data_IF_580542194208
#
_entry.id   IF_580542194208
#
_cell.length_a   1.000
_cell.length_b   1.000
_cell.length_c   1.000
_cell.angle_alpha   90.00
_cell.angle_beta   90.00
_cell.angle_gamma   90.00
#
_symmetry.space_group_name_H-M   'P 1'
#
loop_
_entity.id
_entity.type
_entity.pdbx_description
1 polymer ?
#
# COMPACT_ATOMS: atom_id res chain seq x y z
N UNK A 1 -4.35 5.69 -7.37
CA UNK A 1 -4.44 7.24 -7.99
C UNK A 1 -4.53 7.76 -6.82
N UNK A 2 -2.84 8.53 -7.14
CA UNK A 2 -2.98 9.77 -6.12
C UNK A 2 -3.74 10.67 -6.01
N UNK A 3 -4.56 10.73 -4.85
CA UNK A 3 -5.58 11.48 -4.35
C UNK A 3 -5.02 13.46 -4.37
N UNK A 4 -3.78 13.79 -4.75
CA UNK A 4 -3.85 15.38 -3.99
C UNK A 4 -4.21 16.01 -4.82
N UNK A 5 -4.98 15.52 -6.28
CA UNK A 5 -6.15 16.84 -7.29
C UNK A 5 -7.06 16.83 -7.17
N UNK A 6 -7.33 15.68 -6.82
CA UNK A 6 -8.92 15.80 -6.84
C UNK A 6 -10.32 15.49 -5.45
N UNK A 7 -9.46 15.25 -4.76
CA UNK A 7 -9.87 15.18 -3.07
C UNK A 7 -10.75 13.70 -2.89
N UNK A 8 -10.23 13.57 -1.96
CA UNK A 8 -10.72 12.25 -1.61
C UNK A 8 -12.42 12.03 -1.67
N UNK A 9 -13.03 12.78 -0.61
CA UNK A 9 -14.25 12.98 -0.60
C UNK A 9 -15.30 12.71 -1.73
N UNK A 10 -14.80 13.50 -2.74
CA UNK A 10 -15.66 13.72 -3.70
C UNK A 10 -15.31 12.14 -4.45
N UNK A 11 -14.36 11.48 -4.73
CA UNK A 11 -14.19 10.37 -5.37
C UNK A 11 -14.60 9.16 -5.15
N UNK A 12 -14.58 9.46 -3.35
CA UNK A 12 -15.30 8.60 -2.59
C UNK A 12 -17.46 8.61 -2.86
N UNK A 13 -17.19 9.61 -2.89
CA UNK A 13 -19.05 9.85 -3.57
C UNK A 13 -19.20 9.39 -5.17
N UNK A 14 -18.34 9.29 -5.80
CA UNK A 14 -18.67 9.13 -7.22
C UNK A 14 -18.79 7.72 -7.14
N UNK A 15 -17.48 6.80 -6.33
CA UNK A 15 -17.64 5.97 -6.41
C UNK A 15 -19.02 4.92 -5.78
N UNK A 16 -19.14 5.30 -4.89
CA UNK A 16 -20.89 5.18 -3.64
C UNK A 16 -21.52 5.08 -4.99
N UNK A 17 -22.05 6.07 -5.78
CA UNK A 17 -22.99 6.37 -6.43
C UNK A 17 -23.15 5.42 -7.81
N UNK A 18 -21.91 4.92 -7.96
CA UNK A 18 -22.15 4.41 -9.44
C UNK A 18 -21.75 2.91 -8.87
N UNK A 19 -22.09 2.40 -7.76
CA UNK A 19 -21.91 0.59 -6.97
C UNK A 19 -20.32 0.96 -7.42
N UNK A 20 -19.30 1.30 -7.64
CA UNK A 20 -18.24 0.75 -7.66
C UNK A 20 -17.44 0.53 -6.42
N UNK A 21 -17.18 -0.69 -6.16
CA UNK A 21 -16.60 -1.18 -4.95
C UNK A 21 -15.07 -0.45 -4.69
N UNK A 22 -14.66 -0.02 -3.42
CA UNK A 22 -13.31 0.98 -3.22
C UNK A 22 -12.98 0.20 -1.97
N UNK A 23 -11.18 0.63 -1.93
CA UNK A 23 -10.59 0.31 -0.65
C UNK A 23 -9.83 1.53 -0.55
N UNK A 24 -9.53 1.87 0.60
CA UNK A 24 -8.50 2.64 0.48
C UNK A 24 -7.30 2.35 1.32
N UNK A 25 -6.38 2.64 0.95
CA UNK A 25 -4.75 1.94 1.05
C UNK A 25 -4.15 3.87 1.97
N UNK A 26 -3.94 3.48 2.78
CA UNK A 26 -2.85 4.96 3.47
C UNK A 26 -1.74 5.04 4.21
N UNK A 27 -0.60 5.73 3.83
CA UNK A 27 0.74 5.56 4.49
C UNK A 27 0.61 6.17 6.01
N UNK A 28 1.37 5.80 6.67
CA UNK A 28 1.29 6.01 8.20
C UNK A 28 1.79 7.48 8.26
N UNK A 29 2.04 8.27 7.82
CA UNK A 29 2.38 9.76 7.86
C UNK A 29 1.17 10.74 8.17
N UNK A 30 1.63 11.55 8.36
CA UNK A 30 0.27 12.80 8.79
C UNK A 30 -0.42 13.14 7.55
N UNK A 31 -0.21 13.02 6.31
CA UNK A 31 -1.43 13.06 5.51
C UNK A 31 -2.21 11.87 5.46
N UNK A 32 -1.89 10.36 5.25
CA UNK A 32 -2.51 9.14 5.35
C UNK A 32 -3.20 9.07 6.87
N UNK A 33 -2.84 9.44 8.09
CA UNK A 33 -3.64 9.51 9.13
C UNK A 33 -4.67 10.45 8.82
N UNK A 34 -4.58 11.27 8.51
CA UNK A 34 -5.73 12.75 7.93
C UNK A 34 -6.83 11.81 6.85
N UNK A 35 -6.36 11.32 6.04
CA UNK A 35 -7.04 10.69 4.65
C UNK A 35 -7.79 9.42 5.30
N UNK A 36 -7.62 8.64 6.09
CA UNK A 36 -8.19 7.49 7.26
C UNK A 36 -9.32 8.19 7.94
N UNK A 37 -8.61 8.96 8.63
CA UNK A 37 -9.82 10.27 9.66
C UNK A 37 -10.96 10.37 8.83
N UNK A 38 -10.79 11.06 7.58
CA UNK A 38 -12.12 11.72 6.73
C UNK A 38 -12.54 10.40 6.19
N UNK A 39 -12.04 9.40 5.79
CA UNK A 39 -12.70 8.04 5.09
C UNK A 39 -13.75 7.34 6.06
N UNK A 40 -13.25 7.25 7.44
CA UNK A 40 -14.06 7.17 7.93
C UNK A 40 -15.53 7.64 8.45
N UNK A 41 -15.71 9.26 8.23
CA UNK A 41 -16.52 9.63 8.48
C UNK A 41 -17.84 9.50 7.33
N UNK A 42 -17.19 8.91 6.45
CA UNK A 42 -17.62 8.75 4.93
C UNK A 42 -18.57 6.81 4.60
N UNK A 43 -17.91 5.71 5.81
CA UNK A 43 -17.93 4.79 5.82
C UNK A 43 -19.81 4.05 5.89
N UNK A 44 -20.38 5.43 6.72
CA UNK A 44 -21.83 4.97 6.63
C UNK A 44 -21.94 3.68 7.77
N UNK A 45 -22.44 2.41 7.21
CA UNK A 45 -22.43 1.45 8.20
C UNK A 45 -21.07 0.54 7.37
N UNK A 46 -20.73 0.89 6.31
CA UNK A 46 -19.15 -0.10 6.12
C UNK A 46 -18.23 -0.81 6.87
N UNK A 47 -17.92 -1.92 7.70
CA UNK A 47 -16.97 -1.86 8.45
C UNK A 47 -15.63 -1.52 7.82
N UNK A 48 -14.80 -1.00 8.73
CA UNK A 48 -13.68 -0.06 8.54
C UNK A 48 -12.71 -1.19 8.14
N UNK A 49 -12.47 -2.19 8.79
CA UNK A 49 -11.48 -3.23 8.26
C UNK A 49 -11.75 -3.64 6.92
N UNK A 50 -13.08 -3.27 6.16
CA UNK A 50 -13.09 -3.87 4.69
C UNK A 50 -13.05 -3.03 3.62
N UNK A 51 -12.60 -1.37 3.97
CA UNK A 51 -12.84 -0.77 3.49
C UNK A 51 -11.75 0.31 3.45
N UNK A 52 -10.78 0.42 4.18
CA UNK A 52 -9.34 0.74 4.89
C UNK A 52 -8.26 -0.09 5.62
N UNK A 53 -7.19 0.30 4.97
CA UNK A 53 -5.68 -0.61 5.24
C UNK A 53 -4.69 0.73 5.19
N UNK A 54 -4.82 0.84 6.88
CA UNK A 54 -3.43 1.87 7.30
C UNK A 54 -2.45 1.52 6.81
N UNK A 55 -0.89 1.70 6.69
CA UNK A 55 0.14 0.85 6.80
C UNK A 55 0.36 1.80 7.90
N UNK A 56 0.94 0.50 9.03
CA UNK A 56 2.14 0.64 10.33
C UNK A 56 3.01 1.49 10.18
N UNK A 57 3.76 1.70 8.97
CA UNK A 57 5.02 2.66 8.94
C UNK A 57 4.73 3.87 8.00
N UNK A 58 5.67 4.55 7.74
CA UNK A 58 5.71 6.01 7.00
C UNK A 58 5.11 5.88 5.79
N UNK A 59 5.63 4.72 5.38
CA UNK A 59 5.11 4.60 3.69
C UNK A 59 5.52 2.99 3.47
N UNK A 60 4.97 2.67 2.14
CA UNK A 60 4.90 1.19 2.43
C UNK A 60 6.42 0.85 1.88
N UNK A 61 7.37 1.35 1.05
CA UNK A 61 8.89 1.28 0.91
C UNK A 61 9.38 1.16 2.58
N UNK A 62 8.98 1.80 3.66
CA UNK A 62 9.92 1.40 4.91
C UNK A 62 8.89 -0.05 5.49
N UNK A 63 7.80 0.21 5.30
CA UNK A 63 6.84 -1.12 5.88
C UNK A 63 7.44 -2.56 5.07
N UNK A 64 7.93 -2.39 3.87
CA UNK A 64 8.19 -3.56 3.13
C UNK A 64 9.60 -3.84 3.55
N UNK A 65 10.28 -2.70 3.86
CA UNK A 65 11.97 -2.50 4.98
C UNK A 65 11.53 -3.63 5.84
N UNK A 66 10.68 -3.42 6.54
CA UNK A 66 10.51 -3.89 8.43
C UNK A 66 10.27 -5.75 8.03
N UNK A 67 9.25 -5.50 6.93
CA UNK A 67 8.92 -7.38 6.58
C UNK A 67 9.64 -7.84 5.90
N UNK A 68 10.92 -7.58 5.73
CA UNK A 68 11.77 -8.56 5.51
C UNK A 68 12.77 -8.08 3.75
N UNK A 69 12.01 -7.42 3.55
CA UNK A 69 12.28 -6.87 1.88
C UNK A 69 13.57 -6.29 2.14
N UNK A 70 14.16 -6.08 2.95
CA UNK A 70 15.84 -5.29 2.98
C UNK A 70 16.80 -5.59 2.02
N UNK A 71 17.19 -6.48 2.37
CA UNK A 71 17.99 -7.17 0.93
C UNK A 71 17.45 -6.44 -0.77
N UNK A 72 16.38 -6.51 -0.78
CA UNK A 72 16.09 -6.04 -2.33
C UNK A 72 16.56 -4.60 -2.41
N UNK A 73 15.79 -3.37 -1.47
CA UNK A 73 16.59 -2.18 -1.37
C UNK A 73 18.03 -1.80 -1.54
N UNK A 74 18.76 -2.63 -0.07
CA UNK A 74 20.31 -2.48 -0.25
C UNK A 74 20.74 -3.07 -1.67
N UNK A 75 20.05 -4.27 -2.30
CA UNK A 75 20.59 -4.35 -3.74
C UNK A 75 20.58 -3.44 -4.73
N UNK A 76 19.10 -2.64 -4.61
CA UNK A 76 18.56 -1.99 -5.97
C UNK A 76 19.83 -0.10 -5.38
N UNK A 77 19.84 0.04 -4.16
CA UNK A 77 20.74 1.33 -3.66
C UNK A 77 21.68 1.31 -4.31
N UNK A 78 22.51 0.30 -4.31
CA UNK A 78 24.33 -0.53 -4.30
C UNK A 78 24.90 0.22 -3.67
N UNK A 79 25.92 -0.23 -3.28
CA UNK A 79 27.30 0.68 -2.52
C UNK A 79 26.64 1.85 -1.56
N UNK A 80 26.07 1.66 -0.30
CA UNK A 80 26.14 2.41 0.64
C UNK A 80 26.72 2.30 1.60
N UNK A 81 27.06 3.20 2.82
CA UNK A 81 27.52 2.93 3.89
C UNK A 81 26.49 1.79 5.01
N UNK A 82 27.63 1.01 5.63
CA UNK A 82 26.99 -0.27 6.49
C UNK A 82 26.05 -0.04 7.04
N UNK A 83 26.37 1.10 8.31
CA UNK A 83 25.89 1.64 9.37
C UNK A 83 24.34 2.54 8.55
N UNK A 84 24.11 2.97 7.15
CA UNK A 84 23.46 3.62 6.86
C UNK A 84 21.84 3.05 7.06
N UNK A 85 20.92 3.94 7.86
CA UNK A 85 19.84 3.60 8.30
C UNK A 85 18.88 3.20 7.12
N UNK A 86 17.47 2.54 7.57
CA UNK A 86 16.26 2.20 6.76
C UNK A 86 15.91 3.51 5.38
N UNK A 87 15.69 4.69 5.92
CA UNK A 87 15.63 5.64 4.89
C UNK A 87 16.24 6.01 4.22
N UNK A 88 17.90 6.61 4.54
CA UNK A 88 19.01 6.92 3.81
C UNK A 88 19.11 5.74 2.51
N UNK A 89 18.68 4.25 2.65
CA UNK A 89 19.20 3.30 1.63
C UNK A 89 17.75 3.13 0.71
N UNK A 90 16.78 3.10 1.55
CA UNK A 90 15.21 3.22 0.75
C UNK A 90 15.51 4.67 -0.25
N UNK A 91 15.74 5.74 0.69
CA UNK A 91 15.70 6.67 -0.60
C UNK A 91 16.86 6.98 -1.74
N UNK A 92 17.98 6.01 -1.25
CA UNK A 92 19.18 5.60 -2.67
C UNK A 92 18.49 4.71 -3.48
N UNK A 93 17.65 3.50 -3.19
CA UNK A 93 17.29 2.62 -3.73
C UNK A 93 15.76 3.36 -5.01
N UNK A 94 14.97 3.92 -4.62
CA UNK A 94 14.21 5.14 -5.10
C UNK A 94 14.71 5.80 -6.31
N UNK A 95 15.66 6.41 -5.56
CA UNK A 95 16.82 7.45 -7.08
C UNK A 95 17.22 6.80 -8.28
N UNK A 96 17.80 5.29 -7.66
CA UNK A 96 18.40 4.62 -8.52
C UNK A 96 17.47 3.63 -9.55
N UNK A 97 16.28 2.92 -8.96
CA UNK A 97 15.53 2.20 -9.52
C UNK A 97 14.18 3.00 -9.62
N UNK A 98 13.28 4.25 -9.06
CA UNK A 98 12.58 4.27 -9.27
C UNK A 98 11.47 3.68 -8.38
N UNK A 99 10.25 4.18 -8.04
CA UNK A 99 9.15 3.52 -7.75
C UNK A 99 8.58 2.53 -7.77
N UNK A 100 8.16 2.49 -9.45
CA UNK A 100 7.21 1.22 -10.02
C UNK A 100 8.51 0.27 -10.16
N UNK A 101 9.99 0.69 -10.41
CA UNK A 101 11.12 -0.30 -10.66
C UNK A 101 11.27 -1.26 -9.31
N UNK A 102 11.20 -0.17 -8.21
CA UNK A 102 11.49 -0.60 -6.51
C UNK A 102 9.79 -1.67 -6.56
N UNK A 103 9.07 -1.31 -6.86
CA UNK A 103 7.92 -2.65 -6.67
C UNK A 103 7.99 -3.85 -7.63
N UNK A 104 8.55 -3.50 -8.67
CA UNK A 104 8.99 -4.93 -9.81
C UNK A 104 9.87 -5.69 -9.13
N UNK A 105 10.94 -5.09 -8.35
CA UNK A 105 11.68 -5.89 -7.86
C UNK A 105 11.15 -6.71 -6.32
N UNK A 106 10.16 -5.94 -5.90
CA UNK A 106 9.60 -6.62 -4.26
C UNK A 106 9.03 -7.84 -4.86
N UNK A 107 8.13 -7.32 -5.96
CA UNK A 107 7.09 -8.44 -6.47
C UNK A 107 7.68 -9.53 -6.97
N UNK A 108 9.08 -9.73 -7.70
CA UNK A 108 9.88 -10.73 -7.97
C UNK A 108 10.41 -11.42 -7.00
N UNK A 109 11.12 -10.53 -6.19
CA UNK A 109 11.14 -11.41 -4.58
C UNK A 109 10.19 -11.78 -3.77
N UNK A 110 9.16 -11.66 -3.78
CA UNK A 110 7.69 -12.20 -2.97
C UNK A 110 7.52 -13.99 -3.93
N UNK A 111 7.65 -13.10 -5.41
CA UNK A 111 7.19 -14.54 -5.88
C UNK A 111 8.59 -15.74 -5.94
N UNK A 112 9.91 -14.86 -5.99
CA UNK A 112 11.03 -15.94 -5.51
C UNK A 112 10.71 -17.25 -3.89
N UNK A 113 10.71 -16.31 -3.06
CA UNK A 113 10.01 -16.51 -1.37
C UNK A 113 8.40 -17.30 -1.27
N UNK A 114 8.26 -17.06 -2.21
CA UNK A 114 6.79 -17.41 -2.57
C UNK A 114 5.41 -17.26 -1.39
N UNK A 115 4.17 -17.71 -1.10
CA UNK A 115 3.38 -17.22 -0.62
C UNK A 115 3.49 -16.93 0.92
N UNK A 116 4.06 -17.88 1.99
CA UNK A 116 4.58 -17.77 2.76
C UNK A 116 4.91 -16.26 3.22
N UNK A 117 5.52 -15.73 2.67
CA UNK A 117 6.29 -14.44 2.78
C UNK A 117 5.50 -13.33 2.36
N UNK A 118 4.67 -13.40 1.70
CA UNK A 118 3.84 -12.01 1.37
C UNK A 118 3.71 -11.43 3.10
N UNK A 119 4.09 -10.18 3.42
CA UNK A 119 3.57 -9.62 4.24
C UNK A 119 2.11 -10.02 4.69
N UNK A 120 1.65 -10.09 6.23
CA UNK A 120 -0.22 -10.49 6.85
C UNK A 120 -0.94 -9.68 5.96
N UNK A 121 -0.13 -8.62 6.00
CA UNK A 121 -1.54 -6.98 5.91
C UNK A 121 -1.56 -6.90 4.65
N UNK A 122 -0.80 -7.39 3.66
CA UNK A 122 -0.30 -7.58 1.95
C UNK A 122 -1.39 -8.25 1.96
N UNK A 123 -1.31 -9.39 2.17
CA UNK A 123 -2.29 -11.36 2.03
C UNK A 123 -3.72 -10.70 2.47
N UNK A 124 -3.92 -10.03 3.48
CA UNK A 124 -5.26 -9.76 3.58
C UNK A 124 -5.46 -8.77 3.04
N UNK A 125 -5.06 -7.67 2.92
CA UNK A 125 -5.75 -6.64 1.46
C UNK A 125 -5.79 -7.33 0.30
N UNK A 126 -5.20 -8.36 -0.10
CA UNK A 126 -5.23 -8.97 -1.59
C UNK A 126 -6.63 -9.84 -1.47
N UNK A 127 -6.96 -10.41 -0.18
CA UNK A 127 -8.22 -11.14 0.23
C UNK A 127 -9.03 -10.42 -0.59
N UNK A 128 -9.89 -9.19 0.38
CA UNK A 128 -10.06 -8.17 0.29
C UNK A 128 -10.84 -7.90 -1.01
N UNK A 129 -9.68 -7.14 -1.84
CA UNK A 129 -9.85 -6.90 -2.99
C UNK A 129 -10.43 -7.46 -4.15
N UNK A 130 -9.86 -8.85 -4.11
CA UNK A 130 -10.67 -10.25 -4.85
C UNK A 130 -11.74 -10.50 -4.34
N UNK A 131 -12.22 -10.34 -3.12
CA UNK A 131 -13.58 -10.41 -2.95
C UNK A 131 -14.54 -9.30 -3.83
N UNK A 132 -13.84 -7.80 -3.49
CA UNK A 132 -14.89 -7.44 -4.08
C UNK A 132 -14.56 -7.27 -5.67
N UNK A 133 -13.67 -7.78 -6.38
CA UNK A 133 -13.73 -7.75 -7.58
C UNK A 133 -14.44 -8.96 -8.29
N UNK A 134 -14.92 -9.44 -7.22
CA UNK A 134 -15.79 -10.91 -7.62
C UNK A 134 -17.31 -10.32 -8.37
N UNK A 135 -17.93 -10.84 -9.82
CA UNK A 135 -19.24 -9.84 -9.75
C UNK A 135 -20.14 -10.15 -9.13
N UNK A 136 -21.33 -9.89 -8.62
CA UNK A 136 -22.26 -10.06 -7.72
C UNK A 136 -22.94 -10.73 -8.41
N UNK A 137 -23.00 -12.31 -7.85
CA UNK A 137 -23.21 -13.04 -8.83
C UNK A 137 -25.06 -12.78 -9.32
N UNK A 138 -25.05 -13.27 -10.16
CA UNK A 138 -25.98 -12.61 -11.61
C UNK A 138 -27.81 -12.70 -10.76
N UNK A 139 -28.11 -11.22 -10.61
CA UNK A 139 -29.58 -11.45 -10.67
C UNK A 139 -30.36 -10.75 -12.26
#
# INVERSE_FOLDING_TARGET
MPFAQAGLAPLLAFADRFGIPWHLIADGDEAGIHYVAKTRKLLHHRPEARQITALPDLDLEHFLWREGYENVFRRAAGPVAPEAGASAVIHQALRACSKPGMALEVAEEAGRRGPSRVPSLLAQLFGILREKAKPADGR
#
